data_IF_327382051227
#
_entry.id   IF_327382051227
#
_cell.length_a   1.000
_cell.length_b   1.000
_cell.length_c   1.000
_cell.angle_alpha   90.00
_cell.angle_beta   90.00
_cell.angle_gamma   90.00
#
_symmetry.space_group_name_H-M   'P 1'
#
loop_
_entity.id
_entity.type
_entity.pdbx_description
1 polymer ?
#
# COMPACT_ATOMS: atom_id res chain seq x y z
N UNK A 1 -13.57 -0.80 -8.98
CA UNK A 1 -13.20 -0.39 -6.83
C UNK A 1 -12.02 0.42 -6.75
N UNK A 2 -11.88 1.16 -6.14
CA UNK A 2 -10.71 2.04 -5.60
C UNK A 2 -10.26 1.48 -4.46
N UNK A 3 -8.97 1.22 -3.65
CA UNK A 3 -8.21 0.89 -3.09
C UNK A 3 -7.05 1.90 -2.89
N UNK A 4 -6.66 2.23 -1.53
CA UNK A 4 -5.31 2.83 -1.34
C UNK A 4 -4.47 1.53 -0.39
N UNK A 5 -3.26 1.10 -1.17
CA UNK A 5 -2.85 0.21 -0.24
C UNK A 5 -1.40 0.27 0.63
N UNK A 6 -1.37 -0.55 1.29
CA UNK A 6 -0.67 -0.23 2.58
C UNK A 6 0.99 -0.46 1.63
N UNK A 7 1.91 -0.01 2.82
CA UNK A 7 3.17 -0.79 2.57
C UNK A 7 3.50 -1.94 2.38
N UNK A 8 2.66 -2.68 3.90
CA UNK A 8 3.22 -4.49 4.19
C UNK A 8 2.74 -5.01 2.79
N UNK A 9 1.38 -4.56 1.95
CA UNK A 9 0.91 -5.65 0.70
C UNK A 9 2.02 -5.03 -0.27
N UNK A 10 2.51 -4.28 -0.32
CA UNK A 10 3.80 -4.12 -1.30
C UNK A 10 5.10 -4.37 -0.99
N UNK A 11 5.23 -4.87 0.21
CA UNK A 11 6.35 -5.35 0.61
C UNK A 11 5.89 -6.82 0.29
N UNK A 12 5.23 -7.40 0.79
CA UNK A 12 4.87 -8.86 0.63
C UNK A 12 4.41 -9.07 -1.05
N UNK A 13 4.20 -8.37 -1.87
CA UNK A 13 4.04 -8.91 -2.79
C UNK A 13 5.68 -8.85 -3.72
N UNK A 14 6.61 -7.94 -3.15
CA UNK A 14 7.57 -7.76 -3.72
C UNK A 14 8.99 -9.29 -2.97
N UNK A 15 8.44 -9.56 -1.74
CA UNK A 15 8.76 -10.89 -1.23
C UNK A 15 8.40 -12.41 -1.97
N UNK A 16 6.69 -12.50 -2.02
CA UNK A 16 6.65 -13.75 -2.52
C UNK A 16 5.49 -13.28 -3.38
N UNK A 17 4.96 -13.86 -4.11
CA UNK A 17 4.04 -14.21 -5.31
C UNK A 17 3.08 -15.35 -4.27
N UNK A 18 1.88 -14.20 -3.39
CA UNK A 18 0.96 -14.55 -2.75
C UNK A 18 -0.87 -14.49 -3.41
N UNK A 19 -1.66 -14.43 -2.53
CA UNK A 19 -2.84 -13.46 -3.10
C UNK A 19 -2.51 -12.41 -2.94
N UNK A 20 -1.85 -11.39 -2.04
CA UNK A 20 -2.17 -9.97 -2.55
C UNK A 20 -1.25 -9.34 -3.05
N UNK A 21 -0.36 -10.60 -3.91
CA UNK A 21 0.49 -9.94 -5.49
C UNK A 21 -0.43 -10.07 -6.64
N UNK A 22 -1.13 -11.74 -6.39
CA UNK A 22 -2.21 -11.68 -7.43
C UNK A 22 -3.03 -10.57 -7.42
N UNK A 23 -4.36 -9.90 -6.46
CA UNK A 23 -5.26 -8.89 -6.54
C UNK A 23 -4.40 -7.81 -6.76
N UNK A 24 -3.35 -7.61 -6.79
CA UNK A 24 -2.45 -6.45 -7.30
C UNK A 24 -2.97 -6.05 -8.77
N UNK A 25 -2.89 -7.26 -9.36
CA UNK A 25 -2.88 -7.06 -11.45
C UNK A 25 -4.54 -7.42 -11.44
N UNK A 26 -5.65 -7.43 -10.57
CA UNK A 26 -6.82 -8.06 -10.95
C UNK A 26 -7.28 -6.41 -11.51
N UNK A 27 -7.98 -6.33 -12.70
CA UNK A 27 -8.21 -5.26 -13.24
C UNK A 27 -9.25 -4.70 -12.84
N UNK A 28 -10.24 -4.80 -12.08
CA UNK A 28 -11.10 -4.42 -11.27
C UNK A 28 -10.71 -3.88 -10.25
N UNK A 29 -9.62 -3.72 -9.39
CA UNK A 29 -9.22 -2.85 -9.11
C UNK A 29 -8.72 -1.31 -9.25
N UNK A 30 -8.41 0.00 -8.67
CA UNK A 30 -7.84 1.18 -8.95
C UNK A 30 -7.11 1.03 -8.32
N UNK A 31 -5.70 1.13 -7.76
CA UNK A 31 -5.03 0.94 -6.42
C UNK A 31 -3.95 2.06 -6.90
N UNK A 32 -4.09 2.90 -5.28
CA UNK A 32 -3.63 4.16 -4.81
C UNK A 32 -2.72 3.64 -3.42
N UNK A 33 -1.51 4.67 -4.17
CA UNK A 33 -0.42 4.81 -3.19
C UNK A 33 0.14 5.88 -2.99
N UNK A 34 0.59 6.23 -1.29
CA UNK A 34 1.33 6.93 -1.53
C UNK A 34 2.73 6.81 -2.37
N UNK A 35 3.19 8.11 -3.21
CA UNK A 35 4.92 7.81 -3.25
C UNK A 35 5.81 7.52 -2.79
N UNK A 36 5.94 7.78 -1.69
CA UNK A 36 7.04 7.91 -0.83
C UNK A 36 6.95 6.58 -0.30
N UNK A 37 6.47 5.33 -0.66
CA UNK A 37 6.47 4.28 -0.52
C UNK A 37 7.52 3.15 -0.76
N UNK A 38 7.90 3.92 -2.05
CA UNK A 38 8.62 3.72 -3.44
C UNK A 38 10.29 4.09 -3.15
N UNK A 39 10.42 5.11 -2.06
CA UNK A 39 11.63 5.80 -1.41
C UNK A 39 12.19 4.67 -0.67
N UNK A 40 10.73 4.19 0.40
CA UNK A 40 11.12 3.35 1.73
C UNK A 40 11.86 2.08 0.88
N UNK A 41 11.12 1.78 0.22
CA UNK A 41 11.01 0.11 -0.73
C UNK A 41 12.95 -0.04 -1.16
N UNK A 42 12.81 1.08 -1.60
CA UNK A 42 14.58 1.10 -2.53
C UNK A 42 15.50 0.81 -1.07
N UNK A 43 15.87 1.64 -0.03
CA UNK A 43 16.49 1.74 1.13
C UNK A 43 16.01 0.09 1.88
N UNK A 44 15.12 -0.50 1.47
CA UNK A 44 14.90 -2.24 1.89
C UNK A 44 15.67 -2.73 0.95
N UNK A 45 15.55 -2.56 0.14
CA UNK A 45 16.14 -3.29 -0.71
C UNK A 45 17.05 -4.30 -1.11
N UNK A 46 17.99 -4.26 -0.43
CA UNK A 46 19.29 -5.20 0.26
C UNK A 46 18.64 -5.73 1.09
N UNK A 47 17.41 -5.70 1.66
CA UNK A 47 16.85 -6.66 2.67
C UNK A 47 16.22 -7.70 2.03
N UNK A 48 15.06 -7.23 0.86
CA UNK A 48 14.19 -8.10 0.33
C UNK A 48 15.32 -8.84 -0.31
N UNK A 49 16.12 -8.42 -1.44
CA UNK A 49 16.95 -9.25 -2.18
C UNK A 49 17.66 -10.30 -1.52
N UNK A 50 17.89 -10.56 -0.08
CA UNK A 50 18.42 -11.71 0.90
C UNK A 50 17.20 -12.43 1.18
N UNK A 51 15.58 -11.61 1.04
CA UNK A 51 14.95 -12.48 1.56
C UNK A 51 14.42 -13.26 0.45
N UNK A 52 14.87 -12.76 -0.58
CA UNK A 52 14.47 -13.18 -2.22
C UNK A 52 15.33 -13.57 -3.04
N UNK A 53 15.69 -15.07 -3.67
CA UNK A 53 16.44 -15.58 -4.99
C UNK A 53 16.02 -14.66 -6.15
N UNK A 54 15.96 -13.32 -6.16
CA UNK A 54 15.83 -12.72 -7.07
C UNK A 54 16.76 -11.71 -7.41
N UNK A 55 17.11 -11.47 -8.26
CA UNK A 55 18.34 -10.14 -8.96
C UNK A 55 17.98 -9.38 -8.67
N UNK A 56 19.21 -8.32 -8.64
CA UNK A 56 19.01 -6.74 -8.54
C UNK A 56 18.18 -6.43 -10.22
N UNK A 57 18.30 -7.15 -11.12
CA UNK A 57 17.40 -6.58 -12.42
C UNK A 57 15.85 -6.58 -11.83
N UNK A 58 15.88 -8.28 -11.39
CA UNK A 58 14.27 -8.54 -11.67
C UNK A 58 13.53 -7.83 -10.37
N UNK A 59 14.44 -7.71 -9.28
CA UNK A 59 13.86 -6.32 -8.12
C UNK A 59 13.24 -5.04 -9.08
N UNK A 60 14.01 -4.54 -10.04
CA UNK A 60 13.71 -3.06 -10.45
C UNK A 60 12.96 -3.10 -11.72
N UNK A 61 12.66 -4.43 -12.25
CA UNK A 61 11.58 -4.62 -12.99
C UNK A 61 10.53 -5.12 -12.44
N UNK A 62 10.08 -5.58 -11.50
CA UNK A 62 8.90 -5.59 -10.74
C UNK A 62 8.61 -4.67 -9.95
N UNK A 63 9.79 -3.67 -9.48
CA UNK A 63 9.04 -2.27 -8.91
C UNK A 63 8.34 -1.63 -9.64
N UNK A 64 9.16 -1.35 -10.89
CA UNK A 64 8.16 -0.71 -12.21
C UNK A 64 6.97 -1.27 -12.35
N UNK A 65 7.07 -2.61 -12.74
CA UNK A 65 5.35 -2.96 -12.56
C UNK A 65 4.60 -2.46 -11.68
N UNK A 66 4.95 -2.60 -10.19
CA UNK A 66 4.16 -2.36 -9.40
C UNK A 66 3.69 -0.70 -9.85
N UNK A 67 4.76 0.23 -9.98
CA UNK A 67 4.94 1.37 -10.02
C UNK A 67 3.67 1.93 -11.19
N UNK A 68 3.90 1.25 -11.95
CA UNK A 68 2.82 1.29 -13.02
C UNK A 68 1.31 0.77 -12.97
N UNK A 69 1.39 0.04 -12.12
CA UNK A 69 -0.02 -0.44 -12.02
C UNK A 69 -0.62 0.26 -10.34
N UNK A 70 0.32 0.98 -10.24
CA UNK A 70 -0.90 2.02 -8.63
C UNK A 70 -0.48 3.61 -9.49
N UNK A 71 -1.76 4.25 -9.08
CA UNK A 71 -2.10 5.58 -8.88
C UNK A 71 -0.70 6.49 -7.89
N UNK A 72 0.01 6.89 -8.29
CA UNK A 72 0.93 7.61 -6.92
C UNK A 72 0.50 8.88 -6.67
N UNK A 73 0.24 9.23 -5.45
CA UNK A 73 0.10 10.31 -5.06
C UNK A 73 1.40 11.13 -4.37
N UNK A 74 1.74 12.51 -4.80
CA UNK A 74 2.38 13.28 -3.72
C UNK A 74 2.73 13.13 -2.50
N UNK A 75 3.30 13.59 -2.18
CA UNK A 75 3.26 13.37 -0.22
C UNK A 75 2.59 14.97 0.02
N UNK A 76 3.49 16.10 -0.75
CA UNK A 76 2.84 17.36 -0.55
C UNK A 76 1.76 18.04 -0.92
N UNK A 77 0.77 16.52 -1.33
CA UNK A 77 -0.67 16.50 -2.01
C UNK A 77 -1.59 16.11 -0.72
N UNK A 78 -0.66 15.43 0.21
CA UNK A 78 -1.74 14.97 1.71
C UNK A 78 -1.18 15.97 2.98
N UNK A 79 -0.44 16.82 2.45
CA UNK A 79 -0.06 17.39 3.84
C UNK A 79 -1.64 18.09 4.51
N UNK A 80 -2.37 19.19 3.82
CA UNK A 80 -3.84 19.53 4.00
C UNK A 80 -4.48 18.41 4.98
N UNK A 81 -4.17 17.16 4.91
CA UNK A 81 -4.57 16.13 5.33
C UNK A 81 -4.14 15.37 6.60
N UNK A 82 -2.54 15.70 6.91
CA UNK A 82 -1.87 15.08 7.56
C UNK A 82 -2.44 15.10 9.24
N UNK A 83 -2.77 16.40 9.71
CA UNK A 83 -3.14 16.60 10.62
C UNK A 83 -4.31 15.64 11.42
N UNK A 84 -5.61 15.51 9.93
CA UNK A 84 -6.57 14.65 10.31
C UNK A 84 -6.45 13.20 10.59
N UNK A 85 -5.25 12.96 10.01
CA UNK A 85 -4.72 11.24 9.70
C UNK A 85 -4.19 11.27 10.98
N UNK A 86 -2.95 12.01 11.42
CA UNK A 86 -2.37 12.29 13.12
C UNK A 86 -3.78 11.77 14.10
N UNK A 87 -4.64 12.36 14.03
CA UNK A 87 -5.79 11.92 15.02
C UNK A 87 -6.52 10.82 14.85
N UNK A 88 -6.83 10.42 13.42
CA UNK A 88 -7.64 9.26 13.08
C UNK A 88 -6.61 8.10 13.16
N UNK A 89 -5.55 8.00 12.55
CA UNK A 89 -4.80 6.91 12.08
C UNK A 89 -4.22 6.14 14.29
N UNK A 90 -4.57 4.90 14.06
CA UNK A 90 -4.14 3.98 15.28
C UNK A 90 -2.66 4.01 15.59
N UNK A 91 -1.99 4.15 14.17
CA UNK A 91 -0.28 3.70 14.02
C UNK A 91 0.00 5.21 13.41
N UNK A 92 1.11 5.88 13.90
CA UNK A 92 2.01 6.95 13.07
C UNK A 92 2.21 6.98 12.08
N UNK A 93 3.01 5.58 12.00
CA UNK A 93 3.61 4.89 10.68
C UNK A 93 2.80 5.35 9.45
N UNK A 94 1.44 4.49 9.90
CA UNK A 94 0.20 4.56 8.82
C UNK A 94 -0.22 5.95 8.88
N UNK A 95 -0.14 6.93 9.31
CA UNK A 95 -1.12 8.13 8.96
C UNK A 95 -0.83 8.78 7.96
N UNK A 96 0.14 8.41 6.61
CA UNK A 96 0.17 8.86 5.59
C UNK A 96 -0.93 8.01 4.17
N UNK A 97 -0.72 7.05 4.80
CA UNK A 97 -2.33 6.28 4.16
C UNK A 97 -3.56 6.43 4.55
N UNK A 98 -3.74 6.78 5.62
CA UNK A 98 -5.03 7.48 6.22
C UNK A 98 -5.14 8.96 5.66
N UNK A 99 -3.62 9.86 5.35
CA UNK A 99 -4.28 11.29 4.83
C UNK A 99 -4.58 10.85 3.23
N UNK A 100 -3.93 9.94 2.44
CA UNK A 100 -4.69 9.64 1.40
C UNK A 100 -6.24 8.74 1.04
N UNK A 101 -6.48 7.80 2.06
CA UNK A 101 -7.79 7.84 2.16
C UNK A 101 -8.47 9.03 2.75
N UNK A 102 -8.54 10.10 3.40
CA UNK A 102 -9.87 10.82 3.74
C UNK A 102 -9.29 11.94 2.95
N UNK A 103 -8.25 12.18 1.88
CA UNK A 103 -8.28 13.12 1.01
C UNK A 103 -9.23 12.43 -0.35
N UNK A 104 -8.86 11.05 -0.30
CA UNK A 104 -9.71 10.48 -1.83
C UNK A 104 -11.03 10.48 -1.69
N UNK A 105 -11.27 9.97 -0.11
CA UNK A 105 -12.57 8.78 0.29
C UNK A 105 -12.61 7.74 -0.07
N UNK A 106 -11.66 7.04 0.27
CA UNK A 106 -10.89 5.44 -0.52
C UNK A 106 -10.88 4.84 0.84
N UNK A 107 -11.39 3.30 0.43
CA UNK A 107 -11.06 2.21 1.63
C UNK A 107 -9.29 1.85 1.54
N UNK A 108 -8.45 1.69 2.74
CA UNK A 108 -7.74 1.18 2.72
C UNK A 108 -7.69 -0.52 2.49
N UNK A 109 -6.67 -0.89 2.02
CA UNK A 109 -6.20 -2.15 2.13
C UNK A 109 -4.79 -2.74 2.73
N UNK A 110 -5.16 -3.37 3.51
CA UNK A 110 -3.96 -3.25 4.70
C UNK A 110 -4.57 -4.99 5.41
N UNK A 111 -3.53 -5.62 6.41
CA UNK A 111 -3.34 -7.00 6.84
C UNK A 111 -3.18 -6.71 8.32
N UNK A 112 -2.85 -5.24 8.87
CA UNK A 112 -2.73 -4.86 9.75
C UNK A 112 -4.10 -4.69 10.29
N UNK A 113 -4.19 -5.16 11.84
CA UNK A 113 -5.48 -5.22 12.52
C UNK A 113 -5.61 -3.81 13.21
N UNK A 114 -4.27 -3.16 13.57
CA UNK A 114 -4.62 -2.18 14.39
C UNK A 114 -5.56 -1.19 13.51
N UNK A 115 -5.33 -0.94 11.88
CA UNK A 115 -5.56 -0.25 11.16
C UNK A 115 -7.34 -0.45 11.38
N UNK A 116 -8.09 -1.39 11.61
CA UNK A 116 -9.53 -1.35 11.88
C UNK A 116 -9.58 -1.33 13.34
N UNK A 117 -8.95 -0.74 14.11
CA UNK A 117 -9.17 0.08 15.96
C UNK A 117 -10.14 1.28 15.45
N UNK A 118 -10.06 2.02 14.26
CA UNK A 118 -10.56 2.77 14.15
C UNK A 118 -11.87 2.73 13.23
N UNK A 119 -12.63 3.81 13.41
CA UNK A 119 -14.35 3.61 12.27
C UNK A 119 -14.21 4.68 11.14
N UNK A 120 -13.45 6.05 11.26
CA UNK A 120 -13.65 6.60 10.22
C UNK A 120 -12.89 6.08 8.71
N UNK A 121 -12.37 5.34 8.46
CA UNK A 121 -11.95 5.21 7.40
C UNK A 121 -11.58 3.67 7.05
N UNK A 122 -12.91 3.02 5.69
CA UNK A 122 -12.78 1.45 6.29
C UNK A 122 -11.55 0.89 5.54
N UNK A 123 -11.48 0.24 6.20
CA UNK A 123 -10.01 -0.91 5.95
C UNK A 123 -10.59 -2.44 5.36
N UNK A 124 -9.96 -2.87 4.45
CA UNK A 124 -10.23 -4.15 3.74
C UNK A 124 -8.44 -5.22 4.64
N UNK A 125 -8.98 -6.87 5.16
CA UNK A 125 -7.69 -7.05 4.48
C UNK A 125 -7.75 -8.24 3.23
N UNK A 126 -6.70 -8.47 2.78
CA UNK A 126 -6.49 -9.81 1.61
C UNK A 126 -8.06 -10.22 1.68
N UNK A 127 -8.14 -10.50 2.59
CA UNK A 127 -9.03 -12.22 2.91
C UNK A 127 -10.59 -11.30 2.53
N UNK A 128 -10.63 -10.27 2.60
CA UNK A 128 -12.32 -9.23 2.59
C UNK A 128 -12.41 -9.15 0.86
N UNK A 129 -10.76 -8.43 0.30
CA UNK A 129 -11.21 -8.78 -0.84
C UNK A 129 -11.06 -9.70 -1.80
N UNK A 130 -10.54 -10.78 -1.04
CA UNK A 130 -10.97 -11.76 -2.13
C UNK A 130 -12.12 -12.22 -2.08
N UNK A 131 -13.28 -11.14 -1.47
CA UNK A 131 -14.62 -11.91 -1.76
C UNK A 131 -15.25 -11.01 -2.60
N UNK A 132 -14.74 -10.18 -2.95
CA UNK A 132 -14.75 -8.75 -3.88
C UNK A 132 -14.56 -9.08 -5.29
N UNK A 133 -14.08 -10.22 -5.28
CA UNK A 133 -13.90 -10.67 -6.70
C UNK A 133 -14.62 -11.66 -7.44
#
# INVERSE_FOLDING_TARGET
MDLIVDANILFAALIKESASYDLLFVEHFHLYAPEFIFKEIEKHRAEILKKTERTPDDFRRLLDILKRRLNLVPFEELVPFVRNAEETSPDPDDMVYFALALKLNIPIWSNDKKLKEQEEVKVYSTEEIMKLV
#
